data_IF_030273305697
#
_entry.id   IF_030273305697
#
_cell.length_a   1.000
_cell.length_b   1.000
_cell.length_c   1.000
_cell.angle_alpha   90.00
_cell.angle_beta   90.00
_cell.angle_gamma   90.00
#
_symmetry.space_group_name_H-M   'P 1'
#
loop_
_entity.id
_entity.type
_entity.pdbx_description
1 polymer ?
#
# COMPACT_ATOMS: atom_id res chain seq x y z
N UNK A 1 15.01 25.05 -2.05
CA UNK A 1 15.03 23.47 -2.13
C UNK A 1 13.77 22.84 -1.74
N UNK A 2 13.37 22.00 -2.58
CA UNK A 2 12.68 21.09 -1.97
C UNK A 2 13.27 19.82 -1.20
N UNK A 3 12.53 19.28 0.07
CA UNK A 3 12.88 18.19 0.18
C UNK A 3 12.15 16.84 -0.11
N UNK A 4 11.44 17.22 -1.41
CA UNK A 4 11.06 16.16 -1.72
C UNK A 4 11.66 15.28 -2.91
N UNK A 5 11.62 14.23 -3.10
CA UNK A 5 12.32 13.55 -4.17
C UNK A 5 11.55 13.75 -5.27
N UNK A 6 12.25 14.04 -6.74
CA UNK A 6 11.77 14.05 -7.75
C UNK A 6 10.61 12.94 -8.42
N UNK A 7 10.40 11.94 -7.74
CA UNK A 7 9.77 10.85 -7.88
C UNK A 7 8.14 11.02 -7.31
N UNK A 8 7.56 10.58 -8.03
CA UNK A 8 5.82 10.54 -7.61
C UNK A 8 5.75 9.57 -7.58
N UNK A 9 4.33 8.77 -6.98
CA UNK A 9 3.30 7.31 -7.65
C UNK A 9 2.28 7.52 -7.31
N UNK A 10 1.28 7.20 -8.00
CA UNK A 10 0.06 7.34 -7.88
C UNK A 10 -0.57 5.52 -7.20
N UNK A 11 -1.33 5.53 -6.37
CA UNK A 11 -1.63 4.69 -5.65
C UNK A 11 -2.98 4.50 -5.89
N UNK A 12 -3.29 3.29 -6.50
CA UNK A 12 -4.86 3.35 -6.07
C UNK A 12 -5.55 1.79 -5.23
N UNK A 13 -6.63 1.55 -5.45
CA UNK A 13 -6.88 0.39 -5.15
C UNK A 13 -8.49 0.78 -4.36
N UNK A 14 -8.53 -0.15 -2.97
CA UNK A 14 -9.62 -0.38 -2.23
C UNK A 14 -9.47 -0.10 -0.73
N UNK A 15 -10.28 1.43 -0.25
CA UNK A 15 -9.85 1.53 1.34
C UNK A 15 -10.30 0.75 2.06
N UNK A 16 -10.52 0.66 3.67
CA UNK A 16 -10.52 -0.29 4.16
C UNK A 16 -12.13 -0.27 4.53
N UNK A 17 -13.04 0.47 4.28
CA UNK A 17 -14.47 0.55 3.88
C UNK A 17 -15.05 -0.41 2.58
N UNK A 18 -13.74 -0.43 1.77
CA UNK A 18 -13.68 -0.99 0.28
C UNK A 18 -14.40 0.22 -0.53
N UNK A 19 -13.76 1.04 -0.78
CA UNK A 19 -13.99 2.57 -1.21
C UNK A 19 -13.13 2.69 -2.61
N UNK A 20 -13.58 2.72 -3.52
CA UNK A 20 -12.05 3.27 -4.80
C UNK A 20 -11.60 4.08 -3.97
N UNK A 21 -10.32 4.19 -4.35
CA UNK A 21 -9.35 5.65 -4.14
C UNK A 21 -8.17 5.55 -4.85
N UNK A 22 -7.33 6.86 -5.23
CA UNK A 22 -6.41 6.52 -5.80
C UNK A 22 -5.72 8.05 -5.39
N UNK A 23 -5.19 8.43 -5.08
CA UNK A 23 -3.80 8.88 -4.83
C UNK A 23 -2.14 9.39 -4.97
N UNK A 24 -1.56 10.39 -4.82
CA UNK A 24 -0.67 10.47 -5.24
C UNK A 24 -0.35 10.11 -3.78
N UNK A 25 1.38 9.29 -4.19
CA UNK A 25 2.49 9.35 -2.90
C UNK A 25 3.60 10.19 -3.22
N UNK A 26 3.99 10.81 -2.44
CA UNK A 26 4.96 11.68 -2.26
C UNK A 26 6.24 11.05 -1.26
N UNK A 27 7.69 11.51 -1.96
CA UNK A 27 8.57 11.08 -1.07
C UNK A 27 9.17 12.28 -0.29
N UNK A 28 10.12 12.26 0.53
CA UNK A 28 10.46 13.32 1.60
C UNK A 28 11.97 12.74 2.14
N UNK A 29 12.80 13.54 1.89
CA UNK A 29 14.12 13.03 2.54
C UNK A 29 14.00 13.14 4.20
N UNK A 30 14.41 12.38 4.74
CA UNK A 30 14.40 11.82 5.87
C UNK A 30 15.56 11.02 6.80
N UNK A 31 16.16 11.08 7.44
CA UNK A 31 17.55 10.55 8.21
C UNK A 31 18.45 10.17 7.45
N UNK A 32 18.61 10.52 6.22
CA UNK A 32 19.61 10.27 5.25
C UNK A 32 18.57 9.02 4.11
N UNK A 33 17.48 9.18 4.24
CA UNK A 33 16.80 8.39 3.28
C UNK A 33 15.40 8.90 2.58
N UNK A 34 14.39 7.93 2.36
CA UNK A 34 13.16 8.50 1.54
C UNK A 34 11.94 7.82 2.73
N UNK A 35 11.25 8.72 3.15
CA UNK A 35 9.73 8.04 3.68
C UNK A 35 8.89 8.68 2.76
N UNK A 36 7.79 7.79 2.63
CA UNK A 36 6.65 7.66 1.84
C UNK A 36 5.43 8.08 2.33
N UNK A 37 5.15 9.05 1.83
CA UNK A 37 3.86 9.78 2.44
C UNK A 37 2.37 9.93 1.66
N UNK A 38 1.56 9.31 2.24
CA UNK A 38 0.19 9.06 1.30
C UNK A 38 -0.93 9.92 2.14
N UNK A 39 -1.84 11.01 1.86
CA UNK A 39 -2.55 11.53 2.64
C UNK A 39 -4.50 10.88 2.01
N UNK A 40 -4.83 10.85 2.35
CA UNK A 40 -6.28 10.19 2.39
C UNK A 40 -7.03 10.13 3.04
N UNK A 41 -8.14 11.88 2.78
CA UNK A 41 -9.52 12.09 3.59
C UNK A 41 -8.68 12.80 5.25
N UNK A 42 -8.92 12.07 6.01
CA UNK A 42 -7.99 12.79 7.04
C UNK A 42 -7.11 11.85 7.93
N UNK A 43 -6.68 11.03 6.80
CA UNK A 43 -5.41 10.32 7.20
C UNK A 43 -4.45 10.26 6.52
N UNK A 44 -3.36 10.53 7.49
CA UNK A 44 -1.91 10.62 6.71
C UNK A 44 -0.89 9.27 6.82
N UNK A 45 -0.52 8.85 6.21
CA UNK A 45 0.05 7.54 5.99
C UNK A 45 1.71 8.26 5.57
N UNK A 46 2.58 8.13 7.12
CA UNK A 46 4.05 8.42 6.95
C UNK A 46 5.05 7.10 7.22
N UNK A 47 5.94 6.67 6.27
CA UNK A 47 6.86 5.38 6.41
C UNK A 47 7.77 6.07 7.07
N UNK A 48 8.59 4.89 7.76
CA UNK A 48 9.82 5.32 8.55
C UNK A 48 10.95 5.35 7.10
N UNK A 49 12.39 5.86 7.39
CA UNK A 49 13.05 6.09 5.81
C UNK A 49 13.80 5.10 5.44
N UNK A 50 13.54 4.76 4.06
CA UNK A 50 14.53 3.76 3.42
C UNK A 50 15.46 4.40 2.30
N UNK A 51 16.44 3.52 1.72
CA UNK A 51 17.72 4.16 1.30
C UNK A 51 16.85 4.27 -0.43
N UNK A 52 15.55 4.08 -1.00
CA UNK A 52 15.38 4.05 -1.87
C UNK A 52 13.74 4.30 -2.16
N UNK A 53 13.23 5.49 -2.95
CA UNK A 53 11.83 5.57 -3.32
C UNK A 53 11.05 4.19 -3.19
N UNK A 54 11.34 3.60 -3.79
CA UNK A 54 10.62 2.40 -4.31
C UNK A 54 10.31 1.33 -2.78
N UNK A 55 11.83 1.46 -1.95
CA UNK A 55 11.41 0.64 -0.87
C UNK A 55 10.82 1.69 0.15
N UNK A 56 10.12 2.83 0.15
CA UNK A 56 9.46 3.17 1.14
C UNK A 56 8.17 3.03 0.61
N UNK A 57 7.76 2.89 -0.73
CA UNK A 57 6.96 2.86 -1.37
C UNK A 57 5.70 1.49 -0.82
N UNK A 58 7.13 0.30 -0.90
CA UNK A 58 6.96 -1.32 -0.99
C UNK A 58 6.26 -1.35 0.88
N UNK A 59 6.69 -0.60 1.68
CA UNK A 59 6.65 -0.11 3.11
C UNK A 59 5.12 0.23 3.42
N UNK A 60 4.62 1.73 2.24
CA UNK A 60 3.56 2.01 2.55
C UNK A 60 2.56 1.08 1.95
N UNK A 61 2.56 0.00 0.98
CA UNK A 61 1.84 -0.85 0.39
C UNK A 61 1.23 -1.78 1.64
N UNK A 62 2.52 -1.96 2.27
CA UNK A 62 1.77 -3.19 3.07
C UNK A 62 1.58 -2.63 4.66
N UNK A 63 1.96 -1.35 5.20
CA UNK A 63 1.27 -0.57 6.16
C UNK A 63 -0.77 -0.01 5.62
N UNK A 64 -0.58 0.08 4.28
CA UNK A 64 -1.99 0.12 3.78
C UNK A 64 -2.83 -0.88 3.96
N UNK A 65 -2.61 -2.19 3.94
CA UNK A 65 -2.43 -3.62 3.72
C UNK A 65 -2.89 -3.75 5.10
N UNK A 66 -2.07 -3.30 6.26
CA UNK A 66 -2.04 -3.99 7.21
C UNK A 66 -2.91 -3.06 8.05
N UNK A 67 -4.13 -2.15 7.34
CA UNK A 67 -5.11 -1.16 7.86
C UNK A 67 -6.36 -1.77 7.03
N UNK A 68 -6.16 -2.82 6.30
CA UNK A 68 -7.53 -3.27 5.86
C UNK A 68 -7.89 -2.72 4.46
N UNK A 69 -6.95 -1.87 3.78
CA UNK A 69 -6.18 -1.61 1.61
C UNK A 69 -6.75 -2.49 1.47
N UNK A 70 -7.08 -3.17 0.41
CA UNK A 70 -6.63 -4.16 -0.51
C UNK A 70 -6.79 -3.84 -2.17
N UNK A 71 -6.53 -4.50 -2.78
CA UNK A 71 -6.31 -4.73 -4.36
C UNK A 71 -5.31 -3.29 -4.12
N UNK A 72 -4.30 -3.26 -4.23
CA UNK A 72 -3.98 -1.50 -4.23
C UNK A 72 -2.89 -2.67 -5.84
N UNK A 73 -2.37 -1.20 -5.87
CA UNK A 73 -1.43 -0.72 -7.23
C UNK A 73 -1.24 0.54 -7.33
N UNK A 74 0.22 0.47 -7.67
CA UNK A 74 0.27 1.79 -7.87
C UNK A 74 1.20 1.88 -9.55
N UNK A 75 1.15 3.40 -9.70
CA UNK A 75 2.07 3.69 -11.04
C UNK A 75 2.66 4.80 -10.82
N UNK A 76 3.78 4.56 -11.24
CA UNK A 76 4.88 5.86 -11.48
C UNK A 76 4.16 7.19 -12.69
N UNK A 77 4.22 8.21 -11.62
CA UNK A 77 3.93 9.60 -12.19
C UNK A 77 4.85 10.63 -12.36
N UNK A 78 5.60 10.79 -11.72
CA UNK A 78 6.78 11.81 -12.13
C UNK A 78 8.19 11.33 -11.99
N UNK A 79 9.08 11.01 -12.86
CA UNK A 79 10.23 10.82 -12.81
C UNK A 79 11.03 11.85 -13.02
N UNK A 80 12.39 12.34 -12.08
CA UNK A 80 12.36 13.95 -12.15
C UNK A 80 12.50 14.87 -12.75
N UNK A 81 11.10 14.85 -11.70
CA UNK A 81 10.54 16.24 -11.89
C UNK A 81 9.57 16.12 -13.29
N UNK A 82 9.50 15.36 -14.46
CA UNK A 82 9.20 15.29 -15.39
C UNK A 82 7.64 14.45 -15.29
N UNK A 83 6.21 15.28 -15.31
CA UNK A 83 5.12 14.12 -15.56
C UNK A 83 4.71 13.14 -16.96
N UNK A 84 4.99 12.25 -16.54
CA UNK A 84 5.11 11.06 -17.47
C UNK A 84 3.33 10.89 -17.68
N UNK A 85 2.36 10.85 -17.09
CA UNK A 85 1.12 10.81 -17.80
C UNK A 85 0.25 9.60 -17.55
N UNK A 86 0.27 8.28 -18.14
CA UNK A 86 -0.58 6.75 -18.03
C UNK A 86 0.05 6.19 -18.09
N UNK A 87 1.64 6.97 -19.08
CA UNK A 87 1.98 5.47 -20.02
C UNK A 87 2.59 4.35 -18.93
N UNK A 88 3.09 5.18 -17.89
CA UNK A 88 3.95 3.60 -17.16
C UNK A 88 2.65 2.50 -16.85
N UNK A 89 3.23 1.52 -16.77
CA UNK A 89 2.30 0.12 -15.98
C UNK A 89 1.88 0.73 -14.75
N UNK A 90 0.94 -0.11 -14.62
CA UNK A 90 0.75 0.10 -13.32
C UNK A 90 1.34 -1.40 -12.39
N UNK A 91 1.56 -1.39 -10.83
CA UNK A 91 2.01 -3.00 -10.40
C UNK A 91 0.80 -3.11 -9.80
N UNK A 92 0.99 -3.98 -9.39
CA UNK A 92 -0.59 -4.31 -8.44
C UNK A 92 0.61 -5.47 -7.50
N UNK A 93 -0.07 -5.05 -6.26
CA UNK A 93 0.47 -5.87 -5.03
C UNK A 93 -0.87 -6.74 -4.53
N UNK A 94 -0.36 -7.84 -4.05
CA UNK A 94 -1.77 -9.05 -4.42
C UNK A 94 -2.29 -8.71 -2.80
N UNK A 95 -3.16 -8.97 -2.49
CA UNK A 95 -3.65 -8.65 -1.32
C UNK A 95 -3.13 -10.39 -0.53
N UNK A 96 -2.90 -9.83 1.07
CA UNK A 96 -1.95 -10.82 2.02
C UNK A 96 -2.81 -12.02 2.18
N UNK A 97 -2.38 -13.09 2.42
CA UNK A 97 -3.38 -13.94 2.69
C UNK A 97 -4.11 -13.65 4.01
N UNK A 98 -5.02 -13.75 4.20
CA UNK A 98 -5.74 -14.01 4.86
C UNK A 98 -5.60 -14.99 6.48
N UNK A 99 -5.00 -14.56 6.89
CA UNK A 99 -5.02 -15.71 7.88
C UNK A 99 -3.61 -16.78 8.17
N UNK A 100 -3.74 -16.97 8.02
CA UNK A 100 -3.55 -17.52 7.35
C UNK A 100 -2.50 -17.66 7.11
N UNK A 101 -2.37 -16.99 7.47
CA UNK A 101 -2.18 -17.30 6.56
C UNK A 101 -1.15 -17.49 5.95
N UNK A 102 -0.50 -17.90 6.55
CA UNK A 102 0.22 -18.39 6.47
C UNK A 102 0.75 -18.82 6.86
N UNK A 103 0.87 -19.51 7.38
CA UNK A 103 0.69 -20.15 8.04
C UNK A 103 0.30 -20.17 8.63
N UNK A 104 1.13 -20.33 8.38
CA UNK A 104 -0.02 -21.07 9.22
C UNK A 104 -1.20 -20.47 8.90
N UNK A 105 -1.13 -19.51 7.83
CA UNK A 105 -1.84 -18.17 7.59
C UNK A 105 -3.24 -19.16 6.88
N UNK A 106 -3.02 -19.98 6.04
CA UNK A 106 -3.99 -20.20 5.09
C UNK A 106 -4.86 -21.38 5.89
N UNK A 107 -4.32 -21.79 7.03
CA UNK A 107 -5.22 -22.87 7.59
C UNK A 107 -6.23 -22.16 8.02
N UNK A 108 -5.75 -21.49 8.93
CA UNK A 108 -6.57 -19.92 10.12
C UNK A 108 -7.27 -19.88 8.89
N UNK A 109 -7.03 -19.33 7.67
CA UNK A 109 -7.94 -19.06 7.18
C UNK A 109 -9.49 -19.80 6.92
N UNK A 110 -8.89 -21.11 6.65
CA UNK A 110 -10.07 -22.11 6.27
C UNK A 110 -10.54 -22.54 7.50
N UNK A 111 -10.20 -21.95 8.47
CA UNK A 111 -10.65 -21.86 9.73
C UNK A 111 -11.80 -20.94 9.59
N UNK A 112 -11.23 -20.04 9.34
CA UNK A 112 -12.37 -18.88 9.24
C UNK A 112 -13.04 -19.49 8.72
N UNK A 113 -13.52 -19.89 7.28
CA UNK A 113 -14.35 -19.94 7.03
C UNK A 113 -15.12 -21.15 7.45
N UNK A 114 -14.78 -21.60 7.49
CA UNK A 114 -15.60 -23.18 8.63
C UNK A 114 -16.49 -21.82 9.96
N UNK A 115 -15.36 -21.32 10.52
CA UNK A 115 -15.88 -20.70 11.64
C UNK A 115 -16.59 -20.23 11.08
N UNK A 116 -16.11 -19.50 10.19
CA UNK A 116 -17.09 -18.45 9.81
C UNK A 116 -18.24 -18.55 9.28
N UNK A 117 -18.04 -19.78 8.89
CA UNK A 117 -18.93 -19.87 8.41
C UNK A 117 -19.02 -21.30 9.36
N UNK A 118 -18.40 -21.40 10.17
CA UNK A 118 -18.57 -21.42 11.22
C UNK A 118 -18.59 -21.12 12.29
N UNK A 119 -18.27 -20.50 12.08
CA UNK A 119 -17.87 -20.16 12.00
C UNK A 119 -18.13 -19.72 12.61
N UNK A 120 -18.41 -19.71 12.22
CA UNK A 120 -18.01 -20.18 11.65
C UNK A 120 -18.58 -20.32 11.91
N UNK A 121 -18.61 -20.73 12.64
CA UNK A 121 -18.55 -21.25 12.22
C UNK A 121 -18.12 -21.02 12.61
N UNK A 122 -18.02 -21.11 13.13
CA UNK A 122 -17.35 -21.02 13.01
C UNK A 122 -17.36 -20.99 13.52
N UNK A 123 -17.42 -20.90 13.15
CA UNK A 123 -17.59 -21.48 12.83
C UNK A 123 -17.42 -20.74 13.12
#
# INVERSE_FOLDING_TARGET
>A
MSDQAQEKHQVAGLDARERGFSRPVVFEHADGGYQAILRYETTRVVTTAYDTPGAALEELIRMLQGQGYSQLRSQLSVREGAYLGSQEPWIEYPDPARGTEQEGGWLKRLFRFFLRQSEDTHG
#
